data_IF_320530719022
#
_entry.id   IF_320530719022
#
_cell.length_a   1.000
_cell.length_b   1.000
_cell.length_c   1.000
_cell.angle_alpha   90.00
_cell.angle_beta   90.00
_cell.angle_gamma   90.00
#
_symmetry.space_group_name_H-M   'P 1'
#
loop_
_entity.id
_entity.type
_entity.pdbx_description
1 polymer ?
#
# COMPACT_ATOMS: atom_id res chain seq x y z
N UNK A 1 -1.33 11.98 -50.93
CA UNK A 1 -2.19 12.32 -51.69
C UNK A 1 -3.57 11.69 -52.31
N UNK A 2 -4.16 11.53 -51.31
CA UNK A 2 -5.39 10.71 -51.27
C UNK A 2 -6.48 11.06 -50.04
N UNK A 3 -7.60 11.55 -50.81
CA UNK A 3 -8.90 11.94 -49.99
C UNK A 3 -9.21 11.16 -49.27
N UNK A 4 -8.69 11.27 -47.75
CA UNK A 4 -9.81 10.33 -46.91
C UNK A 4 -10.75 11.93 -45.99
N UNK A 5 -11.90 12.51 -47.12
CA UNK A 5 -12.54 13.06 -47.02
C UNK A 5 -13.84 12.60 -46.25
N UNK A 6 -13.67 12.22 -44.75
CA UNK A 6 -13.96 12.30 -43.60
C UNK A 6 -15.31 12.57 -43.81
N UNK A 7 -16.68 12.20 -44.28
CA UNK A 7 -17.77 13.08 -43.99
C UNK A 7 -18.19 13.04 -41.95
N UNK A 8 -17.84 14.68 -42.23
CA UNK A 8 -18.94 14.87 -40.94
C UNK A 8 -20.12 14.73 -41.43
N UNK A 9 -20.68 13.98 -40.54
CA UNK A 9 -22.32 13.67 -40.63
C UNK A 9 -22.95 14.92 -39.95
N UNK A 10 -23.62 16.22 -40.93
CA UNK A 10 -24.45 17.08 -40.21
C UNK A 10 -24.82 16.53 -38.48
N UNK A 11 -25.34 17.37 -38.04
CA UNK A 11 -25.82 16.97 -36.01
C UNK A 11 -27.50 16.76 -36.69
N UNK A 12 -27.86 15.06 -37.06
CA UNK A 12 -29.53 15.16 -37.08
C UNK A 12 -30.24 15.97 -36.09
N UNK A 13 -31.38 16.76 -37.01
CA UNK A 13 -32.04 17.37 -36.15
C UNK A 13 -32.40 17.09 -34.92
N UNK A 14 -32.71 15.75 -34.28
CA UNK A 14 -32.97 14.72 -33.24
C UNK A 14 -32.20 15.32 -32.68
N UNK A 15 -30.54 15.04 -32.28
CA UNK A 15 -29.59 15.87 -31.77
C UNK A 15 -29.91 17.46 -31.02
N UNK A 16 -29.81 17.87 -31.83
CA UNK A 16 -30.48 19.31 -31.52
C UNK A 16 -31.29 19.45 -30.66
N UNK A 17 -32.13 18.43 -30.86
CA UNK A 17 -33.64 18.94 -29.87
C UNK A 17 -33.16 18.26 -28.88
N UNK A 18 -32.19 17.14 -28.74
CA UNK A 18 -31.98 16.46 -27.61
C UNK A 18 -31.03 17.43 -26.57
N UNK A 19 -29.94 18.18 -27.01
CA UNK A 19 -29.20 18.95 -26.72
C UNK A 19 -29.99 20.19 -26.17
N UNK A 20 -30.75 20.52 -26.75
CA UNK A 20 -31.52 21.55 -26.16
C UNK A 20 -32.35 20.92 -24.85
N UNK A 21 -33.22 20.34 -24.73
CA UNK A 21 -34.16 19.73 -23.93
C UNK A 21 -33.25 19.35 -22.65
N UNK A 22 -31.70 18.53 -22.52
CA UNK A 22 -30.38 18.66 -21.56
C UNK A 22 -30.32 20.28 -20.73
N UNK A 23 -29.45 20.46 -21.91
CA UNK A 23 -29.28 21.57 -21.41
C UNK A 23 -30.42 23.19 -20.33
N UNK A 24 -31.73 22.78 -21.13
CA UNK A 24 -32.87 23.64 -20.52
C UNK A 24 -33.06 23.02 -18.79
N UNK A 25 -33.34 21.26 -19.23
CA UNK A 25 -33.44 20.48 -17.50
C UNK A 25 -32.18 20.94 -16.67
N UNK A 26 -30.79 20.95 -17.37
CA UNK A 26 -29.66 20.95 -16.15
C UNK A 26 -29.66 22.55 -15.97
N UNK A 27 -30.28 23.64 -16.48
CA UNK A 27 -30.55 25.17 -16.23
C UNK A 27 -31.42 25.28 -15.29
N UNK A 28 -32.50 24.24 -15.38
CA UNK A 28 -33.46 24.46 -14.41
C UNK A 28 -33.21 23.92 -12.77
N UNK A 29 -32.47 22.36 -13.33
CA UNK A 29 -31.31 21.81 -11.81
C UNK A 29 -30.29 22.91 -11.39
N UNK A 30 -29.73 23.71 -11.83
CA UNK A 30 -28.56 24.22 -11.34
C UNK A 30 -29.49 25.60 -10.86
N UNK A 31 -30.93 26.21 -11.41
CA UNK A 31 -31.68 27.13 -10.49
C UNK A 31 -31.72 26.64 -9.20
N UNK A 32 -32.49 25.10 -9.41
CA UNK A 32 -32.88 24.78 -7.95
C UNK A 32 -32.07 24.16 -6.94
N UNK A 33 -30.55 24.34 -7.66
CA UNK A 33 -29.76 23.95 -6.33
C UNK A 33 -28.99 24.87 -5.96
N UNK A 34 -28.91 25.97 -6.88
CA UNK A 34 -28.97 27.70 -6.34
C UNK A 34 -29.83 28.39 -5.27
N UNK A 35 -31.08 27.68 -5.70
CA UNK A 35 -32.61 28.09 -4.42
C UNK A 35 -31.89 27.49 -3.44
N UNK A 36 -31.72 25.80 -3.43
CA UNK A 36 -31.45 25.86 -2.32
C UNK A 36 -30.69 25.77 -1.11
N UNK A 37 -29.28 26.26 -1.62
CA UNK A 37 -27.65 26.45 -0.84
C UNK A 37 -28.40 27.74 -0.56
N UNK A 38 -28.80 28.81 -1.32
CA UNK A 38 -29.00 30.55 -1.21
C UNK A 38 -30.28 30.32 0.64
N UNK A 39 -31.23 29.31 0.20
CA UNK A 39 -32.43 29.42 1.51
C UNK A 39 -31.29 28.89 2.84
N UNK A 40 -30.59 27.47 2.34
CA UNK A 40 -30.09 27.25 3.68
C UNK A 40 -28.73 28.22 4.14
N UNK A 41 -27.89 28.58 3.29
CA UNK A 41 -27.20 30.20 3.91
C UNK A 41 -27.94 31.24 4.67
N UNK A 42 -29.02 31.97 4.18
CA UNK A 42 -30.30 32.49 4.80
C UNK A 42 -30.71 31.96 6.36
N UNK A 43 -30.63 30.86 6.12
CA UNK A 43 -31.25 30.33 7.46
C UNK A 43 -30.07 30.24 8.44
N UNK A 44 -28.95 30.01 7.95
CA UNK A 44 -27.89 29.87 9.05
C UNK A 44 -27.49 31.03 9.86
N UNK A 45 -27.44 32.30 8.18
CA UNK A 45 -26.92 33.62 8.75
C UNK A 45 -28.46 34.26 9.93
N UNK A 46 -29.52 33.70 9.34
CA UNK A 46 -31.07 34.09 10.56
C UNK A 46 -30.29 33.28 11.66
N UNK A 47 -30.48 32.48 12.13
CA UNK A 47 -30.37 31.25 13.15
C UNK A 47 -29.27 32.08 13.83
N UNK A 48 -27.96 32.68 13.12
CA UNK A 48 -27.07 33.04 13.98
C UNK A 48 -27.45 34.06 15.10
N UNK A 49 -27.80 35.34 13.88
CA UNK A 49 -28.30 36.61 14.04
C UNK A 49 -29.22 36.71 15.67
N UNK A 50 -30.37 35.66 15.74
CA UNK A 50 -31.32 35.01 16.14
C UNK A 50 -30.27 34.27 18.03
N UNK A 51 -29.05 33.96 17.63
CA UNK A 51 -28.45 33.58 18.72
C UNK A 51 -27.56 34.42 19.50
N UNK A 52 -27.07 35.32 18.63
CA UNK A 52 -25.50 35.89 19.03
C UNK A 52 -26.06 37.07 18.89
N UNK A 53 -27.24 38.12 18.80
CA UNK A 53 -27.88 39.31 18.74
C UNK A 53 -27.42 39.64 17.68
N UNK A 54 -28.34 41.01 17.23
CA UNK A 54 -28.32 41.53 15.59
C UNK A 54 -27.10 42.20 15.40
N UNK A 55 -25.67 41.90 15.32
CA UNK A 55 -24.25 42.63 14.65
C UNK A 55 -24.28 41.91 13.40
N UNK A 56 -22.92 42.31 12.58
CA UNK A 56 -22.47 41.73 11.16
C UNK A 56 -21.49 40.82 11.81
N UNK A 57 -20.93 40.85 13.08
CA UNK A 57 -20.20 39.75 13.37
C UNK A 57 -20.93 38.22 13.85
N UNK A 58 -22.13 38.64 14.31
CA UNK A 58 -23.13 37.11 14.35
C UNK A 58 -23.07 36.18 13.14
N UNK A 59 -23.44 37.29 11.84
CA UNK A 59 -23.84 37.01 10.78
C UNK A 59 -22.43 36.72 10.01
N UNK A 60 -21.48 36.99 10.45
CA UNK A 60 -20.02 36.57 9.44
C UNK A 60 -19.69 34.76 10.07
N UNK A 61 -20.02 34.90 11.63
CA UNK A 61 -20.15 33.43 12.19
C UNK A 61 -20.88 32.60 11.73
N UNK A 62 -22.07 32.95 11.65
CA UNK A 62 -23.55 31.91 10.47
C UNK A 62 -22.92 31.70 9.45
N UNK A 63 -22.53 32.48 8.64
CA UNK A 63 -21.67 32.21 6.75
C UNK A 63 -20.12 31.56 7.24
N UNK A 64 -19.37 31.19 7.99
CA UNK A 64 -18.61 31.08 8.35
C UNK A 64 -19.03 29.59 8.64
N UNK A 65 -19.86 29.04 9.73
CA UNK A 65 -20.30 27.62 9.88
C UNK A 65 -20.95 27.23 8.70
N UNK A 66 -21.60 27.52 7.73
CA UNK A 66 -21.81 27.03 6.27
C UNK A 66 -20.89 26.57 5.65
N UNK A 67 -19.66 26.98 5.47
CA UNK A 67 -18.47 26.69 4.61
C UNK A 67 -17.81 25.48 5.29
N UNK A 68 -18.21 24.41 5.48
CA UNK A 68 -18.31 23.05 5.60
C UNK A 68 -17.41 22.39 4.40
N UNK A 69 -16.61 21.24 4.69
CA UNK A 69 -15.74 20.71 3.44
C UNK A 69 -17.24 20.26 2.22
N UNK A 70 -18.33 20.27 2.41
CA UNK A 70 -19.38 19.58 2.08
C UNK A 70 -20.13 20.58 0.82
N UNK A 71 -20.25 21.68 1.63
CA UNK A 71 -21.18 22.80 1.27
C UNK A 71 -19.83 23.43 0.27
N UNK A 72 -18.79 23.62 0.11
CA UNK A 72 -17.69 23.59 -0.22
C UNK A 72 -17.74 23.45 -1.93
N UNK A 73 -17.71 22.27 -1.62
CA UNK A 73 -17.93 21.08 -2.79
C UNK A 73 -19.23 21.39 -3.56
N UNK A 74 -20.55 21.35 -2.76
CA UNK A 74 -21.29 21.81 -3.84
C UNK A 74 -21.32 23.40 -4.48
N UNK A 75 -20.83 24.17 -3.74
CA UNK A 75 -20.77 25.47 -3.96
C UNK A 75 -19.97 25.86 -5.41
N UNK A 76 -18.60 24.92 -5.40
CA UNK A 76 -17.89 24.58 -6.60
C UNK A 76 -18.47 23.86 -7.91
N UNK A 77 -19.21 22.80 -7.03
CA UNK A 77 -20.10 22.05 -8.58
C UNK A 77 -21.57 23.02 -9.05
N UNK A 78 -21.93 24.11 -8.19
CA UNK A 78 -22.84 24.55 -8.94
C UNK A 78 -22.34 25.94 -9.93
N UNK A 79 -20.89 26.52 -8.92
CA UNK A 79 -20.04 27.10 -9.77
C UNK A 79 -19.76 26.82 -11.49
N UNK A 80 -19.04 25.52 -11.46
CA UNK A 80 -18.49 25.03 -12.57
C UNK A 80 -19.77 24.46 -13.48
N UNK A 81 -20.43 24.21 -13.25
CA UNK A 81 -21.86 23.68 -14.24
C UNK A 81 -22.32 25.23 -13.99
N UNK A 82 -22.65 26.22 -13.79
CA UNK A 82 -23.06 27.86 -14.00
C UNK A 82 -22.35 27.98 -15.05
N UNK A 83 -21.08 27.95 -14.92
CA UNK A 83 -20.02 28.21 -15.78
C UNK A 83 -20.28 27.93 -17.44
N UNK A 84 -20.06 26.78 -16.97
CA UNK A 84 -20.68 25.67 -18.29
C UNK A 84 -21.72 25.94 -18.98
N UNK A 85 -23.12 26.45 -18.39
CA UNK A 85 -23.97 26.59 -18.96
C UNK A 85 -24.00 28.12 -19.75
N UNK A 86 -23.05 28.83 -19.04
CA UNK A 86 -22.93 30.58 -19.82
C UNK A 86 -22.14 30.29 -21.11
N UNK A 87 -21.26 29.56 -20.73
CA UNK A 87 -20.50 28.81 -21.76
C UNK A 87 -21.23 28.74 -23.20
N UNK A 88 -22.19 27.13 -23.05
CA UNK A 88 -23.12 26.32 -23.92
C UNK A 88 -23.61 27.98 -24.45
N UNK A 89 -24.55 28.87 -23.62
CA UNK A 89 -25.04 30.07 -24.22
C UNK A 89 -24.09 30.71 -25.41
N UNK A 90 -23.25 31.14 -25.29
CA UNK A 90 -22.01 31.43 -25.77
C UNK A 90 -21.69 30.64 -27.05
N UNK A 91 -21.29 29.26 -27.49
CA UNK A 91 -20.77 28.85 -28.40
C UNK A 91 -22.65 28.45 -28.99
N UNK A 92 -23.24 29.20 -29.81
CA UNK A 92 -24.63 28.87 -30.51
C UNK A 92 -24.47 28.06 -31.51
N UNK A 93 -23.34 27.68 -32.34
CA UNK A 93 -23.00 26.83 -33.50
C UNK A 93 -22.19 25.72 -33.12
N UNK A 94 -21.58 25.67 -32.09
CA UNK A 94 -20.65 24.69 -31.89
C UNK A 94 -21.41 23.82 -31.02
N UNK A 95 -21.22 22.38 -30.88
CA UNK A 95 -20.86 21.43 -29.65
C UNK A 95 -19.92 21.22 -28.35
N UNK A 96 -19.74 22.34 -28.11
CA UNK A 96 -18.57 22.29 -26.91
C UNK A 96 -17.29 22.13 -27.59
N UNK A 97 -16.79 23.04 -28.40
CA UNK A 97 -15.46 23.37 -29.23
C UNK A 97 -14.73 23.83 -27.97
N UNK A 98 -13.30 23.43 -28.09
CA UNK A 98 -11.75 23.51 -27.17
C UNK A 98 -12.35 23.68 -25.85
N UNK A 99 -12.09 24.93 -25.54
CA UNK A 99 -12.02 24.79 -24.19
C UNK A 99 -13.23 24.84 -23.35
N UNK A 100 -14.16 24.61 -23.79
CA UNK A 100 -15.81 24.61 -23.30
C UNK A 100 -15.83 22.93 -22.80
N UNK A 101 -14.79 22.32 -24.02
CA UNK A 101 -14.96 20.80 -23.57
C UNK A 101 -14.02 20.04 -22.13
N UNK A 102 -13.05 20.87 -22.16
CA UNK A 102 -11.77 20.87 -20.71
C UNK A 102 -12.66 21.27 -19.68
N UNK A 103 -13.74 22.60 -19.73
CA UNK A 103 -14.24 22.51 -18.66
C UNK A 103 -15.32 21.91 -18.24
N UNK A 104 -16.20 20.99 -19.47
CA UNK A 104 -17.15 20.17 -19.21
C UNK A 104 -16.74 18.79 -18.35
N UNK A 105 -15.39 18.32 -18.98
CA UNK A 105 -14.76 17.45 -18.14
C UNK A 105 -14.48 17.06 -16.92
N UNK A 106 -13.81 18.55 -16.73
CA UNK A 106 -13.62 18.67 -15.26
C UNK A 106 -15.18 19.20 -14.30
N UNK A 107 -16.28 19.62 -14.91
CA UNK A 107 -17.31 20.19 -14.45
C UNK A 107 -18.08 18.63 -13.95
N UNK A 108 -17.96 17.32 -15.04
CA UNK A 108 -18.47 15.88 -14.90
C UNK A 108 -18.09 15.57 -13.89
N UNK A 109 -16.70 15.51 -13.17
CA UNK A 109 -15.79 15.00 -12.32
C UNK A 109 -16.29 15.58 -11.30
N UNK A 110 -16.52 16.47 -11.26
CA UNK A 110 -16.75 17.52 -9.54
C UNK A 110 -18.47 16.86 -9.08
N UNK A 111 -19.74 17.14 -10.31
CA UNK A 111 -20.73 16.23 -10.67
C UNK A 111 -21.15 14.58 -9.90
N UNK A 112 -19.75 14.09 -10.55
CA UNK A 112 -19.84 12.70 -9.57
C UNK A 112 -19.24 12.88 -8.23
N UNK A 113 -18.43 13.34 -7.70
CA UNK A 113 -18.15 13.65 -6.18
C UNK A 113 -18.85 13.95 -5.08
N UNK A 114 -20.18 14.24 -5.84
CA UNK A 114 -21.69 14.56 -4.70
C UNK A 114 -22.01 12.68 -4.45
N UNK A 115 -21.52 11.77 -5.12
CA UNK A 115 -21.76 10.73 -4.97
C UNK A 115 -21.42 10.33 -3.64
N UNK A 116 -20.19 10.62 -3.31
CA UNK A 116 -19.21 9.96 -2.44
C UNK A 116 -20.19 10.65 -1.03
N UNK A 117 -20.78 12.11 -1.10
CA UNK A 117 -21.49 12.55 0.04
C UNK A 117 -22.55 11.82 0.71
N UNK A 118 -23.24 11.31 -0.57
CA UNK A 118 -24.12 10.09 -0.47
C UNK A 118 -24.02 9.03 0.48
N UNK A 119 -22.79 8.42 0.32
CA UNK A 119 -22.31 7.38 0.92
C UNK A 119 -22.02 7.42 2.46
N UNK A 120 -21.94 8.76 2.65
CA UNK A 120 -21.65 9.48 4.38
C UNK A 120 -23.14 8.68 4.80
N UNK A 121 -24.33 8.62 4.47
CA UNK A 121 -25.40 8.08 5.07
C UNK A 121 -25.71 6.47 5.38
N UNK A 122 -25.06 5.41 4.90
CA UNK A 122 -25.00 4.20 4.64
C UNK A 122 -23.83 3.97 5.38
N UNK A 123 -24.92 2.65 6.23
CA UNK A 123 -24.14 2.26 7.90
C UNK A 123 -22.70 1.76 7.51
N UNK A 124 -22.15 0.96 6.46
CA UNK A 124 -20.98 0.47 6.00
C UNK A 124 -20.27 1.48 5.42
N UNK A 125 -20.72 2.20 4.86
CA UNK A 125 -19.41 3.26 3.99
C UNK A 125 -19.67 4.32 4.46
N UNK A 126 -20.23 5.18 5.57
CA UNK A 126 -20.28 6.40 6.32
C UNK A 126 -19.12 6.86 6.82
N UNK A 127 -18.37 5.06 7.35
CA UNK A 127 -16.95 5.90 8.15
C UNK A 127 -15.86 5.63 7.59
N UNK A 128 -15.96 5.06 6.27
CA UNK A 128 -14.74 4.75 4.81
C UNK A 128 -14.87 6.34 4.68
N UNK A 129 -15.81 7.00 3.99
CA UNK A 129 -15.59 8.71 3.48
C UNK A 129 -15.34 9.14 4.58
N UNK A 130 -15.39 8.84 6.11
CA UNK A 130 -14.78 9.76 7.52
C UNK A 130 -12.87 9.97 7.08
N UNK A 131 -12.73 8.31 7.34
CA UNK A 131 -11.28 8.04 6.77
C UNK A 131 -10.79 8.54 5.75
N UNK A 132 -10.94 8.32 4.59
CA UNK A 132 -11.18 9.07 3.46
C UNK A 132 -10.06 10.87 3.57
N UNK A 133 -11.24 11.29 3.54
CA UNK A 133 -11.17 13.02 4.23
C UNK A 133 -10.61 13.04 5.49
N UNK A 134 -9.86 12.33 6.32
CA UNK A 134 -9.26 12.66 7.71
C UNK A 134 -8.03 12.83 6.84
N UNK A 135 -7.66 11.32 6.37
CA UNK A 135 -6.32 11.43 5.78
C UNK A 135 -5.96 12.01 4.13
N UNK A 136 -6.84 12.47 3.65
CA UNK A 136 -6.26 13.49 3.08
C UNK A 136 -5.77 14.82 3.02
N UNK A 137 -6.76 15.37 4.59
CA UNK A 137 -6.20 16.65 5.27
C UNK A 137 -4.75 16.10 5.66
N UNK A 138 -4.15 15.13 6.51
CA UNK A 138 -3.08 14.86 7.22
C UNK A 138 -1.93 14.51 5.89
N UNK A 139 -2.16 14.34 4.97
CA UNK A 139 -1.04 14.21 3.47
C UNK A 139 -1.37 15.22 2.94
N UNK A 140 -1.82 16.60 3.12
CA UNK A 140 -1.38 17.81 2.78
C UNK A 140 0.12 18.17 2.94
N UNK A 141 0.84 18.36 4.04
CA UNK A 141 2.19 18.44 4.10
C UNK A 141 3.13 17.92 3.58
N UNK A 142 2.67 16.44 3.21
CA UNK A 142 3.27 15.73 2.19
C UNK A 142 3.45 15.54 0.69
N UNK A 143 2.27 16.08 0.46
CA UNK A 143 1.78 16.70 -1.23
C UNK A 143 2.86 17.94 -1.51
N UNK A 144 2.97 19.02 -0.52
CA UNK A 144 3.84 20.40 0.18
C UNK A 144 5.24 19.85 -0.40
N UNK A 145 6.03 19.07 0.42
CA UNK A 145 6.96 18.17 0.03
C UNK A 145 7.43 17.18 -1.51
N UNK A 146 6.14 16.38 -1.75
CA UNK A 146 6.45 15.86 -3.08
C UNK A 146 6.79 16.94 -4.20
N UNK A 147 5.90 18.69 -3.88
CA UNK A 147 5.78 19.22 -4.86
C UNK A 147 7.11 20.21 -4.92
N UNK A 148 7.71 20.69 -4.04
CA UNK A 148 8.92 20.84 -3.67
C UNK A 148 10.28 19.94 -4.25
N UNK A 149 10.02 18.86 -3.75
CA UNK A 149 11.08 18.03 -4.64
C UNK A 149 10.91 18.05 -5.91
N UNK A 150 9.76 17.72 -6.50
CA UNK A 150 9.45 17.21 -8.37
C UNK A 150 10.00 18.41 -8.91
N UNK A 151 9.86 19.77 -8.38
CA UNK A 151 10.57 21.36 -8.47
C UNK A 151 11.47 21.40 -8.65
N UNK A 152 12.43 20.56 -8.13
CA UNK A 152 13.65 20.68 -8.02
C UNK A 152 14.28 19.79 -9.03
N UNK A 153 13.59 18.45 -9.39
CA UNK A 153 13.90 17.74 -10.27
C UNK A 153 13.50 17.77 -12.00
N UNK A 154 12.54 18.62 -12.17
CA UNK A 154 12.26 19.45 -12.66
C UNK A 154 12.98 20.35 -13.33
N UNK A 155 13.48 20.94 -12.28
CA UNK A 155 14.63 21.71 -12.77
C UNK A 155 15.59 21.56 -13.34
N UNK A 156 16.43 20.63 -12.74
CA UNK A 156 17.61 20.18 -12.57
C UNK A 156 17.63 19.38 -13.96
N UNK A 157 16.11 18.19 -14.38
CA UNK A 157 16.31 18.05 -15.70
C UNK A 157 16.06 19.10 -16.82
N UNK A 158 15.52 20.05 -16.79
CA UNK A 158 15.16 21.29 -17.72
C UNK A 158 16.66 21.89 -17.99
N UNK A 159 17.51 22.41 -16.80
CA UNK A 159 18.93 22.58 -16.92
C UNK A 159 19.83 21.58 -17.94
N UNK A 160 19.25 20.27 -17.65
CA UNK A 160 20.37 19.00 -18.16
C UNK A 160 20.15 18.99 -19.61
N UNK A 161 18.59 18.97 -20.07
CA UNK A 161 18.26 18.47 -21.45
C UNK A 161 17.89 20.35 -22.23
N UNK A 162 18.43 21.18 -21.88
CA UNK A 162 18.83 22.37 -22.32
C UNK A 162 17.25 23.15 -22.40
N UNK A 163 15.96 22.84 -21.94
CA UNK A 163 15.12 23.13 -21.32
C UNK A 163 14.56 24.63 -22.14
N UNK A 164 14.17 25.10 -23.02
CA UNK A 164 13.51 26.90 -22.76
C UNK A 164 13.27 26.67 -21.64
N UNK A 165 13.29 28.30 -20.80
CA UNK A 165 13.24 28.95 -19.64
C UNK A 165 11.46 29.45 -19.80
N UNK A 166 10.47 28.66 -20.45
CA UNK A 166 9.36 29.52 -21.30
C UNK A 166 8.44 28.08 -20.52
N UNK A 167 6.87 29.10 -20.36
CA UNK A 167 6.02 27.92 -20.00
C UNK A 167 6.24 26.50 -20.41
N UNK A 168 6.17 26.08 -21.85
CA UNK A 168 6.62 24.67 -22.36
C UNK A 168 7.41 24.13 -22.27
N UNK A 169 8.37 24.77 -22.28
CA UNK A 169 9.67 23.88 -21.28
C UNK A 169 9.86 23.63 -19.46
N UNK A 170 9.44 24.06 -18.59
CA UNK A 170 8.45 23.91 -17.84
C UNK A 170 7.52 23.13 -17.14
N UNK A 171 6.93 22.82 -18.18
CA UNK A 171 5.96 22.21 -18.28
C UNK A 171 5.96 20.87 -18.88
N UNK A 172 6.63 20.55 -19.88
CA UNK A 172 7.52 19.63 -20.70
C UNK A 172 8.73 18.82 -19.39
N UNK A 173 9.08 19.38 -18.81
CA UNK A 173 10.20 18.81 -17.38
C UNK A 173 9.51 18.81 -15.79
N UNK A 174 8.18 19.43 -15.86
CA UNK A 174 7.60 18.80 -14.92
C UNK A 174 6.50 17.52 -15.29
N UNK A 175 6.17 17.33 -16.20
CA UNK A 175 5.25 16.55 -17.09
C UNK A 175 6.29 14.84 -17.04
N UNK A 176 7.65 15.16 -17.38
CA UNK A 176 8.61 14.07 -17.27
C UNK A 176 9.12 13.59 -16.16
N UNK A 177 9.11 14.74 -14.88
CA UNK A 177 9.27 14.12 -13.92
C UNK A 177 8.23 13.17 -12.98
N UNK A 178 6.78 14.29 -13.18
CA UNK A 178 5.97 13.56 -13.00
C UNK A 178 5.57 11.69 -13.76
N UNK A 179 5.86 11.40 -14.57
CA UNK A 179 5.66 10.27 -15.42
C UNK A 179 6.52 9.38 -15.01
N UNK A 180 7.75 9.89 -14.84
CA UNK A 180 8.63 9.14 -14.67
C UNK A 180 8.80 9.09 -12.76
N UNK A 181 8.59 9.73 -11.59
CA UNK A 181 8.12 9.44 -10.43
C UNK A 181 6.98 8.32 -10.44
N UNK A 182 5.96 7.99 -10.95
CA UNK A 182 5.24 7.11 -10.88
C UNK A 182 5.04 6.16 -11.42
N UNK A 183 6.26 6.24 -12.07
CA UNK A 183 7.03 4.42 -12.82
C UNK A 183 5.66 4.54 -14.42
N UNK A 184 5.19 5.04 -15.05
CA UNK A 184 5.13 5.17 -16.05
C UNK A 184 5.90 4.91 -16.88
N UNK A 185 6.99 5.84 -17.04
CA UNK A 185 8.25 6.00 -17.74
C UNK A 185 8.11 6.59 -19.22
N UNK A 186 8.55 7.77 -19.09
CA UNK A 186 8.55 8.55 -19.97
C UNK A 186 9.89 8.82 -20.63
N UNK A 187 9.98 8.92 -22.03
CA UNK A 187 11.36 9.79 -22.85
C UNK A 187 11.26 11.46 -22.58
N UNK A 188 12.41 12.10 -22.84
CA UNK A 188 12.84 12.97 -22.32
C UNK A 188 12.25 14.03 -23.39
N UNK A 189 11.92 15.20 -22.85
CA UNK A 189 11.43 16.34 -23.53
C UNK A 189 12.44 16.40 -25.11
N UNK A 190 11.66 17.18 -25.85
CA UNK A 190 12.52 17.09 -27.19
C UNK A 190 14.39 18.31 -27.07
N UNK A 191 15.42 17.40 -27.37
CA UNK A 191 16.21 17.71 -27.09
C UNK A 191 16.83 17.03 -26.16
N UNK A 192 16.24 16.33 -25.10
CA UNK A 192 17.22 15.73 -24.07
C UNK A 192 17.87 14.39 -24.86
N UNK A 193 19.42 14.44 -24.56
CA UNK A 193 20.09 12.78 -23.90
C UNK A 193 19.45 12.28 -23.03
N UNK A 194 19.04 11.07 -23.16
CA UNK A 194 18.98 10.40 -21.97
C UNK A 194 20.19 9.21 -21.48
N UNK A 195 21.14 8.97 -22.70
CA UNK A 195 22.18 7.91 -23.04
C UNK A 195 23.53 8.67 -22.13
N UNK A 196 23.80 9.81 -22.10
CA UNK A 196 24.13 10.70 -21.37
C UNK A 196 24.54 10.21 -19.60
N UNK A 197 25.37 9.50 -19.05
CA UNK A 197 25.95 9.11 -17.43
C UNK A 197 25.25 10.25 -16.50
N UNK A 198 25.01 11.31 -16.66
CA UNK A 198 24.59 12.45 -15.94
C UNK A 198 23.14 12.16 -15.53
N UNK A 199 22.55 11.93 -17.04
CA UNK A 199 21.34 11.71 -16.93
C UNK A 199 20.73 10.40 -16.25
N UNK A 200 21.30 9.31 -16.13
CA UNK A 200 21.48 7.93 -15.89
C UNK A 200 21.29 8.40 -14.29
N UNK A 201 22.22 8.45 -13.82
CA UNK A 201 22.60 9.19 -12.36
C UNK A 201 21.15 9.97 -12.00
N UNK A 202 20.45 11.12 -12.44
CA UNK A 202 19.75 11.67 -12.10
C UNK A 202 18.43 10.67 -11.79
N UNK A 203 18.18 10.28 -12.91
CA UNK A 203 17.00 9.17 -12.69
C UNK A 203 17.17 8.59 -11.89
N UNK A 204 18.01 7.90 -11.66
CA UNK A 204 18.33 6.69 -10.24
C UNK A 204 17.95 7.50 -9.39
N UNK A 205 18.60 8.30 -9.13
CA UNK A 205 18.28 9.64 -8.23
C UNK A 205 16.80 10.09 -7.44
N UNK A 206 16.33 10.47 -8.96
CA UNK A 206 15.01 10.88 -8.39
C UNK A 206 13.90 9.41 -8.34
N UNK A 207 14.25 8.15 -9.16
CA UNK A 207 13.18 7.08 -8.29
C UNK A 207 13.38 6.59 -7.70
N UNK A 208 14.79 6.90 -6.56
CA UNK A 208 14.78 6.30 -5.22
C UNK A 208 14.59 7.76 -4.26
N UNK A 209 14.76 8.85 -4.29
CA UNK A 209 13.34 9.49 -3.80
C UNK A 209 12.46 9.74 -4.01
N UNK A 210 11.32 9.60 -5.13
CA UNK A 210 10.22 10.33 -5.15
C UNK A 210 9.70 8.70 -5.25
N UNK A 211 10.56 7.66 -6.14
CA UNK A 211 9.32 6.65 -6.10
C UNK A 211 9.22 5.92 -5.10
N UNK A 212 10.60 5.35 -4.59
CA UNK A 212 11.00 4.74 -3.32
C UNK A 212 10.34 5.55 -2.04
N UNK A 213 11.52 6.74 -1.84
CA UNK A 213 11.24 7.07 -0.47
C UNK A 213 10.04 8.00 0.33
N UNK A 214 9.54 8.70 -1.27
CA UNK A 214 8.71 9.12 -0.80
C UNK A 214 6.89 8.34 -0.43
N UNK A 215 7.17 7.31 -1.38
CA UNK A 215 5.85 6.21 -1.39
C UNK A 215 5.72 5.54 0.04
N UNK A 216 7.07 5.54 0.53
CA UNK A 216 6.95 4.73 1.79
C UNK A 216 6.99 5.31 3.06
N UNK A 217 7.31 6.43 2.63
CA UNK A 217 6.87 7.50 3.45
C UNK A 217 5.51 8.27 3.55
N UNK A 218 4.90 8.09 2.31
CA UNK A 218 3.55 8.26 2.27
C UNK A 218 2.39 6.91 2.84
N UNK A 219 2.67 5.97 2.87
CA UNK A 219 2.43 4.52 3.09
C UNK A 219 2.48 4.70 4.81
N UNK A 220 3.57 5.03 5.65
CA UNK A 220 3.83 5.35 7.08
C UNK A 220 3.07 6.25 7.49
N UNK A 221 2.58 7.15 6.59
CA UNK A 221 1.84 8.33 7.32
C UNK A 221 0.54 8.18 7.54
N UNK A 222 -0.16 6.98 6.15
CA UNK A 222 -1.19 6.93 5.78
C UNK A 222 -1.98 6.02 6.58
N UNK A 223 -0.86 5.07 7.19
CA UNK A 223 -1.23 3.84 8.16
C UNK A 223 -1.85 4.02 9.27
N UNK A 224 -0.91 5.19 9.85
CA UNK A 224 -0.84 5.85 11.35
C UNK A 224 -2.40 6.60 11.50
N UNK A 225 -2.66 7.61 10.17
CA UNK A 225 -3.82 7.79 10.23
C UNK A 225 -5.03 7.39 9.69
N UNK A 226 -4.83 6.49 9.05
CA UNK A 226 -6.20 4.92 9.45
C UNK A 226 -6.29 4.49 10.67
N UNK A 227 -5.01 3.98 11.11
CA UNK A 227 -5.06 3.15 12.75
C UNK A 227 -6.25 4.40 13.35
N UNK A 228 -5.49 5.32 13.62
CA UNK A 228 -6.24 6.61 14.35
C UNK A 228 -7.68 7.08 14.37
N UNK A 229 -8.15 6.53 12.91
CA UNK A 229 -9.70 7.20 12.63
C UNK A 229 -10.03 5.75 13.08
N UNK A 230 -9.70 4.62 12.87
CA UNK A 230 -10.40 3.53 12.69
C UNK A 230 -10.87 3.19 14.67
N UNK A 231 -9.76 3.70 15.13
CA UNK A 231 -9.65 3.69 16.22
C UNK A 231 -11.10 4.19 17.35
N UNK A 232 -11.66 5.24 16.37
CA UNK A 232 -13.23 6.18 16.70
C UNK A 232 -13.97 5.81 15.49
N UNK A 233 -13.90 4.69 15.05
CA UNK A 233 -14.67 4.43 13.97
C UNK A 233 -16.22 4.69 14.26
N UNK A 234 -16.89 4.03 15.72
CA UNK A 234 -18.07 4.45 15.70
C UNK A 234 -18.49 5.65 16.24
N UNK A 235 -17.66 6.28 16.95
CA UNK A 235 -18.26 7.39 17.23
C UNK A 235 -18.07 8.48 16.11
N UNK A 236 -16.95 7.88 14.92
CA UNK A 236 -16.87 9.06 13.43
C UNK A 236 -18.45 8.83 12.94
N UNK A 237 -18.58 7.57 12.95
CA UNK A 237 -19.78 6.97 12.03
C UNK A 237 -21.23 7.59 12.66
N UNK A 238 -21.21 7.67 13.93
CA UNK A 238 -22.78 8.56 14.85
C UNK A 238 -22.52 9.78 14.30
N UNK A 239 -21.48 10.67 14.13
CA UNK A 239 -21.16 11.99 14.01
C UNK A 239 -21.33 12.07 12.63
N UNK A 240 -21.54 11.45 12.06
CA UNK A 240 -21.77 11.84 10.06
C UNK A 240 -23.22 11.44 9.95
N UNK A 241 -23.45 10.58 10.70
CA UNK A 241 -24.99 10.69 10.77
C UNK A 241 -25.55 11.60 11.46
N UNK A 242 -25.26 12.22 12.75
CA UNK A 242 -25.75 13.27 12.95
C UNK A 242 -25.76 14.98 12.67
N UNK A 243 -24.41 14.86 11.65
CA UNK A 243 -24.25 15.87 10.61
C UNK A 243 -25.77 15.60 9.44
N UNK A 244 -25.65 14.48 8.81
CA UNK A 244 -26.95 14.64 7.96
C UNK A 244 -28.39 14.56 8.20
N UNK A 245 -28.48 14.24 10.08
CA UNK A 245 -29.57 14.54 10.31
C UNK A 245 -29.97 16.48 10.49
N UNK A 246 -28.77 16.94 11.16
CA UNK A 246 -28.70 18.23 11.62
C UNK A 246 -29.20 19.03 10.10
N UNK A 247 -28.50 18.98 8.72
CA UNK A 247 -28.69 19.18 7.67
C UNK A 247 -30.05 19.35 6.78
N UNK A 248 -30.34 18.08 7.27
CA UNK A 248 -31.82 17.29 6.79
C UNK A 248 -32.83 18.71 6.97
N UNK A 249 -32.60 18.41 8.94
CA UNK A 249 -33.54 19.15 9.45
C UNK A 249 -33.38 20.56 9.41
N UNK A 250 -32.24 21.77 9.14
CA UNK A 250 -32.16 22.97 8.53
C UNK A 250 -33.18 23.40 7.46
N UNK A 251 -32.76 22.21 6.52
CA UNK A 251 -33.76 22.33 5.04
C UNK A 251 -35.09 22.21 5.51
N UNK A 252 -35.52 21.27 5.92
CA UNK A 252 -36.55 20.74 6.47
C UNK A 252 -37.44 22.45 7.47
N UNK A 253 -36.94 22.47 8.21
CA UNK A 253 -36.72 24.04 9.23
C UNK A 253 -36.81 25.43 8.41
N UNK A 254 -36.23 25.38 7.05
CA UNK A 254 -36.42 25.95 6.38
C UNK A 254 -37.66 26.13 5.47
N UNK A 255 -38.24 25.31 5.08
CA UNK A 255 -38.92 24.82 3.93
C UNK A 255 -40.50 25.11 5.35
N UNK A 256 -39.94 24.50 6.63
CA UNK A 256 -41.41 24.77 7.14
C UNK A 256 -41.51 26.00 8.23
N UNK A 257 -40.85 27.02 8.36
CA UNK A 257 -40.72 28.67 8.94
C UNK A 257 -41.63 29.34 9.19
N UNK A 258 -42.70 28.37 8.96
CA UNK A 258 -44.28 29.63 9.00
C UNK A 258 -45.03 28.48 9.67
N UNK A 259 -44.94 27.11 9.31
CA UNK A 259 -45.88 25.99 9.75
C UNK A 259 -45.92 25.08 11.24
N UNK A 260 -44.99 24.88 11.31
CA UNK A 260 -44.62 23.71 12.46
C UNK A 260 -44.13 24.34 13.53
N UNK A 261 -44.55 23.94 14.88
CA UNK A 261 -43.51 24.03 16.32
C UNK A 261 -42.55 23.25 16.23
N UNK A 262 -41.53 24.17 17.22
CA UNK A 262 -40.14 23.62 17.19
C UNK A 262 -40.15 21.84 17.30
N UNK A 263 -39.59 21.06 17.35
CA UNK A 263 -39.18 19.74 17.28
C UNK A 263 -37.93 19.74 18.36
N UNK A 264 -38.63 19.21 20.00
CA UNK A 264 -38.01 18.83 20.70
C UNK A 264 -37.02 17.66 20.91
N UNK A 265 -35.50 17.83 20.50
CA UNK A 265 -34.82 16.20 20.68
C UNK A 265 -34.84 16.28 21.97
N UNK A 266 -34.93 14.69 22.32
CA UNK A 266 -34.32 14.43 23.66
C UNK A 266 -33.03 13.26 23.22
N UNK A 267 -31.75 14.33 23.49
CA UNK A 267 -30.62 13.46 23.23
C UNK A 267 -30.20 12.57 24.38
N UNK A 268 -30.39 11.33 24.80
CA UNK A 268 -29.99 10.29 25.59
C UNK A 268 -28.33 9.80 24.77
N UNK A 269 -27.91 10.81 25.84
CA UNK A 269 -26.25 10.17 26.17
C UNK A 269 -27.15 8.86 26.78
N UNK A 270 -27.37 7.80 26.32
CA UNK A 270 -26.71 6.61 26.73
C UNK A 270 -25.01 6.74 26.93
N UNK A 271 -24.67 7.02 27.81
CA UNK A 271 -22.74 6.68 28.08
C UNK A 271 -22.97 5.24 27.88
N UNK A 272 -21.80 4.37 26.87
CA UNK A 272 -21.78 3.20 26.16
C UNK A 272 -21.20 2.50 27.49
N UNK A 273 -21.92 1.76 27.91
CA UNK A 273 -21.74 0.64 29.15
C UNK A 273 -20.53 -0.19 28.69
N UNK A 274 -19.39 0.47 28.01
CA UNK A 274 -18.38 0.35 28.67
C UNK A 274 -18.28 0.12 29.90
N UNK A 275 -17.81 -1.26 30.34
CA UNK A 275 -17.79 -1.29 31.93
C UNK A 275 -17.01 -1.03 32.67
N UNK A 276 -16.36 -0.36 31.90
CA UNK A 276 -14.49 0.41 32.23
C UNK A 276 -14.61 1.61 32.23
N UNK A 277 -15.38 2.66 32.45
CA UNK A 277 -15.68 4.10 32.08
C UNK A 277 -15.30 5.19 33.10
N UNK A 278 -14.74 4.08 34.71
CA UNK A 278 -13.77 4.93 35.50
C UNK A 278 -12.42 4.96 35.52
N UNK A 279 -12.25 4.04 34.47
CA UNK A 279 -10.60 4.01 34.33
C UNK A 279 -9.91 5.33 32.89
N UNK A 280 -9.06 5.82 33.33
CA UNK A 280 -7.70 6.70 32.80
C UNK A 280 -7.46 5.94 31.31
N UNK A 281 -7.52 7.50 30.60
CA UNK A 281 -7.32 7.23 28.76
C UNK A 281 -5.89 5.94 28.82
N UNK A 282 -4.94 5.94 29.95
CA UNK A 282 -4.00 5.30 29.81
C UNK A 282 -4.16 4.00 30.59
N UNK A 283 -5.29 3.33 30.68
CA UNK A 283 -5.66 2.32 31.55
C UNK A 283 -6.63 1.84 30.01
N UNK A 284 -7.39 2.07 29.38
CA UNK A 284 -7.92 2.47 28.30
C UNK A 284 -6.91 1.53 26.91
N UNK A 285 -5.70 2.46 26.55
CA UNK A 285 -4.43 1.88 26.07
C UNK A 285 -4.05 0.86 26.98
N UNK A 286 -4.17 0.79 28.17
CA UNK A 286 -3.28 -0.61 28.55
C UNK A 286 -4.44 -2.03 28.42
N UNK A 287 -6.01 -1.48 28.64
CA UNK A 287 -6.65 -2.99 28.00
C UNK A 287 -6.91 -3.19 26.53
N UNK A 288 -6.65 -2.58 25.68
CA UNK A 288 -6.14 -2.54 24.33
C UNK A 288 -5.14 -3.34 24.14
N UNK A 289 -3.96 -2.66 24.40
CA UNK A 289 -2.57 -3.15 24.61
C UNK A 289 -2.78 -4.53 24.93
N UNK A 290 -3.25 -4.63 26.03
CA UNK A 290 -2.64 -5.91 26.70
C UNK A 290 -4.47 -7.14 25.72
N UNK A 291 -5.41 -6.84 24.98
CA UNK A 291 -6.30 -7.21 24.14
C UNK A 291 -5.30 -7.79 22.65
N UNK A 292 -3.95 -6.85 22.48
CA UNK A 292 -3.48 -7.25 21.57
C UNK A 292 -2.08 -7.86 21.82
N UNK A 293 -1.59 -7.87 22.98
CA UNK A 293 -0.88 -8.99 23.52
C UNK A 293 -1.36 -10.01 24.00
N UNK A 294 -2.46 -10.46 24.19
CA UNK A 294 -3.25 -11.60 24.33
C UNK A 294 -3.54 -12.58 23.11
N UNK A 295 -3.75 -11.72 21.73
CA UNK A 295 -4.08 -11.61 20.51
C UNK A 295 -2.83 -12.63 19.91
N UNK A 296 -1.48 -11.72 20.09
CA UNK A 296 -0.14 -11.67 20.06
C UNK A 296 0.13 -13.07 20.51
N UNK A 297 -0.27 -13.36 21.84
CA UNK A 297 0.53 -14.58 22.47
C UNK A 297 -0.77 -16.05 22.11
N UNK A 298 -1.45 -15.84 21.92
CA UNK A 298 -2.57 -16.83 21.11
C UNK A 298 -2.00 -16.94 19.60
N UNK A 299 -1.70 -16.41 19.04
CA UNK A 299 -0.88 -16.56 17.92
C UNK A 299 0.44 -17.36 17.99
N UNK A 300 1.49 -16.66 18.89
CA UNK A 300 2.61 -17.70 19.36
C UNK A 300 2.46 -18.47 19.89
N UNK A 301 2.20 -18.84 20.75
CA UNK A 301 1.24 -20.36 21.25
C UNK A 301 1.12 -21.27 20.26
N UNK A 302 -0.12 -20.72 18.86
CA UNK A 302 0.11 -21.62 18.06
C UNK A 302 0.93 -21.87 16.94
N UNK A 303 1.66 -20.69 16.46
CA UNK A 303 3.18 -21.38 15.62
C UNK A 303 4.00 -22.04 16.65
N UNK A 304 4.37 -21.11 18.23
CA UNK A 304 4.58 -22.68 18.92
C UNK A 304 4.69 -23.96 18.65
N UNK A 305 3.36 -24.33 19.22
CA UNK A 305 2.95 -25.61 19.14
C UNK A 305 2.73 -26.42 17.55
N UNK A 306 2.63 -25.62 16.63
CA UNK A 306 2.80 -25.79 15.23
C UNK A 306 4.26 -26.28 14.90
N UNK A 307 5.59 -25.06 15.56
CA UNK A 307 6.68 -25.79 15.25
C UNK A 307 7.24 -26.72 16.55
N UNK A 308 6.74 -27.18 17.58
CA UNK A 308 6.76 -28.49 18.70
C UNK A 308 6.11 -29.70 17.50
N UNK A 309 5.30 -29.86 16.88
CA UNK A 309 4.84 -30.57 16.25
C UNK A 309 5.59 -30.58 15.02
N UNK A 310 6.27 -29.74 14.45
CA UNK A 310 7.16 -30.19 13.05
C UNK A 310 8.39 -30.48 13.53
N UNK A 311 9.01 -29.87 15.36
CA UNK A 311 10.52 -30.72 15.25
C UNK A 311 10.25 -32.15 15.96
N UNK A 312 8.64 -32.54 16.82
CA UNK A 312 8.69 -33.99 17.15
C UNK A 312 8.40 -35.05 15.71
N UNK A 313 7.96 -34.48 14.52
CA UNK A 313 8.56 -35.08 13.34
C UNK A 313 9.35 -35.31 12.57
N UNK A 314 10.91 -34.29 12.94
CA UNK A 314 11.48 -34.36 12.53
C UNK A 314 12.57 -35.15 13.33
N UNK A 315 11.83 -35.41 14.69
CA UNK A 315 12.68 -36.05 15.47
C UNK A 315 12.41 -37.67 15.18
N UNK A 316 11.28 -38.10 14.93
CA UNK A 316 10.62 -39.22 14.32
C UNK A 316 11.16 -39.42 13.10
N UNK A 317 11.49 -38.84 11.88
CA UNK A 317 12.89 -38.67 10.70
C UNK A 317 13.92 -39.30 11.52
N UNK A 318 14.46 -38.67 12.15
CA UNK A 318 15.56 -39.03 12.65
C UNK A 318 15.80 -40.49 13.50
N UNK A 319 14.69 -40.87 14.13
CA UNK A 319 15.04 -42.24 14.56
C UNK A 319 14.87 -42.97 13.51
N UNK A 320 14.36 -42.96 12.47
CA UNK A 320 13.87 -43.54 10.97
C UNK A 320 15.37 -43.99 10.34
N UNK A 321 16.19 -42.90 10.03
CA UNK A 321 17.28 -42.83 10.09
C UNK A 321 18.53 -43.67 10.84
N UNK A 322 18.33 -43.20 12.10
CA UNK A 322 19.18 -44.27 12.85
C UNK A 322 18.84 -46.01 12.88
N UNK A 323 17.80 -46.48 12.88
CA UNK A 323 17.16 -47.36 12.44
C UNK A 323 18.09 -48.11 11.33
N UNK A 324 17.99 -47.41 10.12
CA UNK A 324 17.95 -47.56 9.06
C UNK A 324 19.73 -47.66 8.73
N UNK A 325 20.39 -46.46 9.41
CA UNK A 325 22.18 -46.90 9.60
C UNK A 325 22.43 -47.82 10.28
N UNK A 326 21.50 -48.45 11.57
CA UNK A 326 22.00 -49.80 12.41
C UNK A 326 21.26 -50.65 11.68
N UNK A 327 20.59 -51.07 10.54
CA UNK A 327 20.27 -52.05 9.63
C UNK A 327 21.31 -51.98 8.85
N UNK A 328 22.27 -50.87 8.09
CA UNK A 328 23.17 -50.95 7.19
C UNK A 328 24.44 -51.37 7.64
N UNK A 329 25.01 -50.99 9.24
CA UNK A 329 25.87 -51.36 10.08
C UNK A 329 26.24 -53.31 10.26
N UNK A 330 24.49 -53.57 10.43
CA UNK A 330 24.69 -54.98 10.75
C UNK A 330 24.89 -55.64 9.41
N UNK A 331 24.11 -55.78 8.27
CA UNK A 331 24.55 -56.00 6.88
C UNK A 331 25.87 -56.19 6.44
N UNK A 332 26.48 -55.23 6.54
CA UNK A 332 27.77 -54.41 6.35
C UNK A 332 28.67 -55.61 7.09
N UNK A 333 28.63 -55.32 8.80
CA UNK A 333 29.37 -56.88 9.64
C UNK A 333 28.55 -58.07 8.94
N UNK A 334 27.70 -58.17 8.45
CA UNK A 334 27.36 -59.69 7.99
C UNK A 334 28.06 -60.18 6.57
N UNK A 335 28.52 -59.01 5.66
CA UNK A 335 28.93 -58.72 4.53
C UNK A 335 30.31 -59.44 4.88
N UNK A 336 31.16 -58.35 5.79
CA UNK A 336 32.73 -58.77 5.99
C UNK A 336 32.66 -60.16 6.81
N UNK A 337 31.96 -60.85 7.52
CA UNK A 337 32.11 -61.88 7.51
C UNK A 337 31.83 -62.77 6.54
N UNK A 338 30.94 -62.92 5.66
CA UNK A 338 30.63 -63.69 4.52
C UNK A 338 32.06 -63.60 4.01
N UNK A 339 32.45 -62.35 3.51
CA UNK A 339 34.08 -62.34 2.74
C UNK A 339 34.88 -63.01 3.25
N UNK A 340 35.00 -62.88 4.92
CA UNK A 340 36.25 -63.81 5.58
C UNK A 340 36.34 -65.17 5.56
N UNK A 341 34.71 -65.39 5.68
CA UNK A 341 34.31 -67.57 5.32
C UNK A 341 34.97 -67.82 3.92
N UNK A 342 34.37 -66.73 2.68
CA UNK A 342 34.59 -66.89 1.56
C UNK A 342 36.14 -66.90 1.29
N UNK A 343 37.04 -65.91 1.54
CA UNK A 343 38.33 -65.59 1.70
C UNK A 343 39.50 -67.39 2.84
N UNK A 344 38.67 -67.36 3.66
CA UNK A 344 39.11 -68.70 4.22
C UNK A 344 38.67 -70.18 3.52
N UNK A 345 37.94 -70.51 2.65
CA UNK A 345 37.39 -71.77 2.18
C UNK A 345 38.03 -71.36 0.48
N UNK A 346 38.55 -69.99 0.08
CA UNK A 346 39.76 -69.98 -1.23
C UNK A 346 41.02 -70.22 -0.69
N UNK A 347 41.56 -69.99 0.74
CA UNK A 347 43.20 -70.85 1.03
C UNK A 347 42.84 -71.98 1.11
N UNK A 348 41.94 -72.73 1.82
CA UNK A 348 41.61 -73.64 2.23
C UNK A 348 41.84 -74.45 0.23
N UNK A 349 40.58 -74.58 -0.32
CA UNK A 349 40.47 -74.90 -1.92
C UNK A 349 42.45 -74.66 -2.07
N UNK A 350 42.98 -73.39 -2.36
CA UNK A 350 44.56 -73.38 -2.89
C UNK A 350 45.49 -74.61 -2.06
N UNK A 351 44.88 -74.73 -0.85
CA UNK A 351 46.20 -75.40 -0.08
C UNK A 351 46.49 -76.97 -0.14
N UNK A 352 45.65 -77.85 -1.41
CA UNK A 352 46.09 -78.71 -1.53
C UNK A 352 46.90 -78.22 -3.18
N UNK A 353 46.24 -77.57 -3.89
CA UNK A 353 46.91 -76.93 -5.27
C UNK A 353 48.72 -76.35 -4.17
N UNK A 354 48.88 -76.19 -3.88
CA UNK A 354 50.22 -75.73 -3.32
C UNK A 354 51.08 -76.61 -2.97
N UNK A 355 50.40 -77.32 -1.91
CA UNK A 355 51.01 -78.76 -1.41
C UNK A 355 51.67 -79.84 -2.48
N UNK A 356 50.87 -79.76 -3.93
CA UNK A 356 51.39 -80.39 -5.12
C UNK A 356 52.55 -79.69 -5.97
N UNK A 357 51.99 -78.10 -5.54
CA UNK A 357 53.18 -77.43 -6.28
C UNK A 357 54.46 -77.37 -5.49
N UNK A 358 54.68 -77.54 -3.92
CA UNK A 358 56.04 -77.94 -3.20
C UNK A 358 56.16 -79.04 -3.68
N UNK A 359 55.77 -79.68 -3.77
CA UNK A 359 56.18 -81.53 -4.01
C UNK A 359 57.00 -81.28 -5.13
N UNK A 360 56.61 -80.55 -6.15
CA UNK A 360 56.86 -80.35 -7.80
C UNK A 360 57.90 -79.23 -7.08
N UNK A 361 58.15 -78.45 -6.90
CA UNK A 361 59.66 -78.01 -6.67
C UNK A 361 60.22 -78.04 -5.66
N UNK A 362 59.87 -78.70 -4.59
CA UNK A 362 61.39 -79.29 -3.57
C UNK A 362 62.74 -80.59 -3.94
N UNK A 363 61.76 -80.96 -5.09
CA UNK A 363 62.39 -81.65 -6.49
C UNK A 363 63.36 -81.15 -7.34
N UNK A 364 63.20 -79.93 -7.57
CA UNK A 364 63.95 -78.79 -8.70
C UNK A 364 64.50 -77.48 -8.37
N UNK A 365 65.60 -77.56 -8.36
CA UNK A 365 66.79 -76.31 -7.81
C UNK A 365 66.79 -75.80 -6.27
N UNK A 366 67.66 -76.25 -5.59
CA UNK A 366 67.98 -75.53 -4.55
C UNK A 366 69.30 -74.59 -4.35
N UNK A 367 69.24 -73.50 -4.25
CA UNK A 367 70.06 -72.68 -3.51
C UNK A 367 70.09 -71.50 -2.27
N UNK A 368 70.44 -71.31 -1.07
CA UNK A 368 71.24 -70.11 -1.04
C UNK A 368 70.24 -69.49 0.03
N UNK A 369 70.47 -68.61 1.44
CA UNK A 369 69.87 -67.94 2.18
C UNK A 369 70.69 -66.44 2.62
N UNK A 370 69.96 -65.77 3.16
CA UNK A 370 70.41 -64.22 4.41
C UNK A 370 70.47 -63.21 3.52
N UNK A 371 69.95 -61.83 4.11
CA UNK A 371 69.64 -61.92 5.58
C UNK A 371 69.18 -60.37 5.64
N UNK A 372 68.36 -60.08 6.61
CA UNK A 372 68.09 -59.12 7.43
C UNK A 372 68.74 -57.75 7.84
N UNK A 373 67.44 -56.58 8.03
CA UNK A 373 67.23 -56.08 9.16
C UNK A 373 68.72 -55.27 9.50
N UNK A 374 68.18 -54.09 10.28
CA UNK A 374 67.44 -52.54 10.58
C UNK A 374 67.82 -51.77 10.94
N UNK A 375 67.07 -50.17 10.37
CA UNK A 375 67.86 -48.79 11.36
C UNK A 375 66.87 -47.86 11.75
N UNK A 376 66.22 -47.51 12.54
CA UNK A 376 66.06 -46.39 13.41
C UNK A 376 65.72 -44.71 12.92
N UNK A 377 64.47 -44.51 13.60
CA UNK A 377 63.85 -43.13 14.09
C UNK A 377 64.00 -41.72 13.49
N UNK A 378 63.46 -41.10 14.06
CA UNK A 378 62.55 -39.76 13.05
C UNK A 378 62.74 -38.65 12.86
N UNK A 379 61.72 -37.88 12.86
CA UNK A 379 61.23 -36.11 13.34
C UNK A 379 61.22 -35.16 12.24
N UNK A 380 60.08 -34.63 12.58
CA UNK A 380 59.75 -33.03 12.06
C UNK A 380 59.49 -32.78 10.23
N UNK A 381 58.53 -31.91 9.55
CA UNK A 381 58.18 -30.80 10.49
C UNK A 381 56.56 -30.33 9.26
N UNK A 382 55.83 -29.35 10.12
CA UNK A 382 54.71 -28.93 9.63
C UNK A 382 54.51 -28.03 8.15
N UNK A 383 54.02 -27.92 7.17
CA UNK A 383 53.25 -26.42 6.92
C UNK A 383 51.61 -27.43 6.77
N UNK A 384 50.38 -26.90 7.42
CA UNK A 384 49.57 -25.45 7.26
C UNK A 384 49.11 -25.08 6.16
N UNK A 385 47.66 -25.17 5.86
CA UNK A 385 46.42 -23.87 5.43
C UNK A 385 45.56 -24.68 5.86
N UNK A 386 44.64 -23.66 6.48
CA UNK A 386 43.17 -23.29 6.10
C UNK A 386 42.85 -22.04 6.44
N UNK A 387 41.96 -21.16 6.17
CA UNK A 387 40.72 -20.97 7.43
C UNK A 387 38.83 -21.04 6.69
N UNK A 388 38.15 -21.13 7.04
CA UNK A 388 36.85 -20.28 7.24
C UNK A 388 35.85 -20.42 5.91
N UNK A 389 34.25 -20.53 6.48
CA UNK A 389 33.46 -20.32 7.67
C UNK A 389 32.24 -20.26 7.34
N UNK A 390 31.27 -20.53 8.34
CA UNK A 390 31.29 -20.55 9.99
C UNK A 390 29.79 -20.17 10.11
N UNK A 391 29.15 -21.11 11.00
CA UNK A 391 28.46 -21.16 11.98
C UNK A 391 28.68 -21.52 13.39
N UNK A 392 27.81 -21.38 14.49
CA UNK A 392 26.57 -20.09 15.31
C UNK A 392 26.04 -20.81 16.67
N UNK A 393 26.49 -19.28 17.49
CA UNK A 393 25.64 -19.44 18.57
C UNK A 393 26.41 -18.13 19.17
N UNK A 394 25.12 -17.15 19.58
CA UNK A 394 23.60 -17.27 20.60
C UNK A 394 24.79 -17.62 21.76
N UNK A 395 24.96 -16.20 22.90
CA UNK A 395 24.70 -16.21 23.87
C UNK A 395 23.82 -14.87 24.08
N UNK A 396 22.89 -15.63 25.31
CA UNK A 396 22.06 -15.11 26.29
C UNK A 396 22.78 -14.30 27.07
N UNK A 397 21.93 -13.51 28.08
CA UNK A 397 22.57 -13.08 28.67
C UNK A 397 21.38 -12.49 29.61
N UNK A 398 20.60 -12.37 31.06
CA UNK A 398 20.04 -12.12 31.66
C UNK A 398 20.63 -11.07 33.20
N UNK A 399 19.48 -10.55 33.64
CA UNK A 399 19.73 -9.49 34.78
C UNK A 399 20.66 -9.06 35.34
N UNK A 400 20.72 -7.58 34.70
CA UNK A 400 20.38 -6.83 36.39
C UNK A 400 19.38 -5.55 35.94
#
# INVERSE_FOLDING_TARGET
MGLAEEHAEAPSEVGGVIFQLASAALVVFTAFFIWEEATQLWFEVKRSKENAGNGAVAAFHGASNYFTTWNILDLLRILLVGVAIIWSYSDREAFFSGDGLSLLSFTVLVVWSRLISFLRAFQNTGHLVRTFITIFWDIRMFFVLLALMGCAFASAFGILFQQPLNSTGLEGALWFVFRNAIGEGNSAPEGGDETTLTAKVLMLLLVIVLYLVMTNFLIAIMSDSFDRVQDNAEVARNLMRLELVYEAEVTASAEAAGRAPPRSYIFTCEGVRFANASRSEADQAADKWEGRVKQVEKTVRRESRMTSAALADQGHRLAAIEDRVSGIEANFNQGQARIQEALERLLEMRSPELSEDRRAKEASSSESPLSASPGALPAETFPTIAPQAAEASLVMNAQS
#
